data_IF_086697278942
#
_entry.id   IF_086697278942
#
_cell.length_a   1.000
_cell.length_b   1.000
_cell.length_c   1.000
_cell.angle_alpha   90.00
_cell.angle_beta   90.00
_cell.angle_gamma   90.00
#
_symmetry.space_group_name_H-M   'P 1'
#
loop_
_entity.id
_entity.type
_entity.pdbx_description
1 polymer ?
#
# COMPACT_ATOMS: atom_id res chain seq x y z
N UNK A 1 27.28 -5.41 -7.59
CA UNK A 1 26.37 -5.93 -7.37
C UNK A 1 26.61 -6.74 -6.14
N UNK A 2 25.08 -6.69 -5.54
CA UNK A 2 24.35 -6.72 -3.80
C UNK A 2 24.82 -8.17 -3.90
N UNK A 3 25.33 -8.90 -2.87
CA UNK A 3 25.14 -10.20 -2.67
C UNK A 3 24.70 -10.85 -1.58
N UNK A 4 23.64 -11.90 -1.23
CA UNK A 4 23.32 -12.06 -0.62
C UNK A 4 23.66 -13.57 0.19
N UNK A 5 23.13 -13.89 1.16
CA UNK A 5 23.58 -15.09 1.64
C UNK A 5 22.26 -16.20 1.54
N UNK A 6 22.34 -17.08 0.97
CA UNK A 6 21.37 -18.01 0.38
C UNK A 6 20.57 -18.48 1.49
N UNK A 7 19.10 -18.35 1.69
CA UNK A 7 18.48 -18.92 3.17
C UNK A 7 18.78 -20.32 3.44
N UNK A 8 19.05 -21.29 2.55
CA UNK A 8 19.23 -22.66 3.04
C UNK A 8 20.66 -23.41 3.09
N UNK A 9 21.67 -22.40 2.86
CA UNK A 9 22.80 -22.92 2.92
C UNK A 9 23.84 -21.55 3.15
N UNK A 10 23.72 -20.42 3.25
CA UNK A 10 24.16 -19.03 4.17
C UNK A 10 25.53 -19.07 3.06
N UNK A 11 25.56 -19.35 1.76
CA UNK A 11 26.46 -19.17 1.01
C UNK A 11 26.39 -17.82 0.36
N UNK A 12 27.01 -17.11 0.24
CA UNK A 12 27.07 -15.43 -1.22
C UNK A 12 26.98 -15.89 -2.50
N UNK A 13 25.54 -15.26 -2.91
CA UNK A 13 24.96 -15.63 -4.13
C UNK A 13 24.82 -14.54 -4.75
N UNK A 14 24.19 -14.18 -5.67
CA UNK A 14 24.13 -12.97 -6.58
C UNK A 14 22.73 -12.47 -6.13
N UNK A 15 22.14 -11.56 -5.81
CA UNK A 15 21.03 -10.88 -5.59
C UNK A 15 19.40 -10.78 -6.68
N UNK A 16 20.35 -11.50 -8.27
CA UNK A 16 19.61 -11.38 -8.82
C UNK A 16 18.57 -12.61 -9.10
N UNK A 17 17.74 -12.14 -9.35
CA UNK A 17 16.27 -13.25 -9.49
C UNK A 17 16.63 -14.68 -10.65
N UNK A 18 16.48 -15.25 -9.99
CA UNK A 18 16.83 -16.72 -11.00
C UNK A 18 18.38 -17.17 -11.34
N UNK A 19 19.01 -16.44 -9.89
CA UNK A 19 20.29 -16.63 -9.81
C UNK A 19 20.20 -18.29 -9.05
N UNK A 20 20.78 -19.16 -9.25
CA UNK A 20 20.53 -20.33 -9.03
C UNK A 20 21.67 -20.60 -7.72
N UNK A 21 21.79 -21.25 -6.35
CA UNK A 21 22.80 -21.46 -5.56
C UNK A 21 23.84 -22.23 -5.99
N UNK A 22 24.85 -22.66 -6.29
CA UNK A 22 25.51 -23.33 -6.52
C UNK A 22 25.74 -24.65 -5.95
N UNK A 23 25.37 -24.17 -4.69
CA UNK A 23 26.23 -25.11 -3.02
C UNK A 23 24.91 -25.94 -3.32
N UNK A 24 23.49 -25.47 -2.38
CA UNK A 24 22.65 -25.97 -2.54
C UNK A 24 21.48 -26.20 -3.70
N UNK A 25 21.75 -25.81 -4.81
CA UNK A 25 20.50 -25.42 -6.37
C UNK A 25 19.16 -24.37 -5.24
N UNK A 26 19.52 -23.82 -4.51
CA UNK A 26 18.47 -23.00 -4.19
C UNK A 26 17.70 -21.80 -5.34
N UNK A 27 16.78 -21.99 -5.98
CA UNK A 27 16.65 -20.37 -6.84
C UNK A 27 15.91 -19.50 -6.04
N UNK A 28 16.84 -18.12 -6.12
CA UNK A 28 16.55 -16.79 -5.90
C UNK A 28 15.07 -16.22 -6.23
N UNK A 29 14.41 -16.24 -5.49
CA UNK A 29 12.72 -16.11 -5.94
C UNK A 29 12.72 -14.69 -6.13
N UNK A 30 11.28 -14.23 -6.43
CA UNK A 30 11.16 -12.94 -7.32
C UNK A 30 11.31 -11.82 -5.45
N UNK A 31 11.02 -12.47 -4.42
CA UNK A 31 10.91 -12.15 -3.44
C UNK A 31 12.27 -12.04 -2.40
N UNK A 32 13.35 -12.97 -2.71
CA UNK A 32 14.30 -13.25 -1.74
C UNK A 32 15.57 -11.80 -2.40
N UNK A 33 15.63 -11.75 -3.86
CA UNK A 33 16.33 -10.89 -4.48
C UNK A 33 16.53 -8.95 -3.99
N UNK A 34 15.82 -8.56 -3.07
CA UNK A 34 15.48 -7.26 -3.01
C UNK A 34 14.71 -6.57 -2.26
N UNK A 35 15.43 -5.95 -1.37
CA UNK A 35 15.05 -5.99 0.02
C UNK A 35 13.61 -4.43 -0.06
N UNK A 36 13.83 -3.45 -1.65
CA UNK A 36 13.24 -2.46 -2.25
C UNK A 36 11.88 -3.29 -2.33
N UNK A 37 12.07 -4.96 -2.85
CA UNK A 37 10.46 -5.42 -3.58
C UNK A 37 9.66 -5.82 -2.56
N UNK A 38 10.06 -6.14 -1.16
CA UNK A 38 9.34 -6.56 0.38
C UNK A 38 8.65 -4.88 0.26
N UNK A 39 9.05 -3.62 0.73
CA UNK A 39 8.70 -2.57 0.92
C UNK A 39 7.63 -2.29 -0.59
N UNK A 40 7.64 -2.47 -1.94
CA UNK A 40 6.46 -2.10 -3.00
C UNK A 40 5.74 -3.05 -2.21
N UNK A 41 5.86 -4.35 -1.95
CA UNK A 41 4.29 -5.37 -1.89
C UNK A 41 3.33 -4.81 -0.59
N UNK A 42 4.54 -4.27 0.38
CA UNK A 42 3.70 -3.88 1.34
C UNK A 42 2.97 -2.61 1.17
N UNK A 43 3.36 -1.45 0.25
CA UNK A 43 2.79 -0.16 -0.18
C UNK A 43 1.69 -0.66 -0.77
N UNK A 44 1.83 -1.95 -1.83
CA UNK A 44 0.61 -2.28 -2.78
C UNK A 44 -0.55 -2.46 -1.94
N UNK A 45 0.27 -3.26 -0.58
CA UNK A 45 -1.53 -4.20 -0.12
C UNK A 45 -2.14 -2.95 0.77
N UNK A 46 -1.12 -2.14 1.15
CA UNK A 46 -1.78 -0.89 2.50
C UNK A 46 -2.73 -0.02 1.38
N UNK A 47 -2.15 0.60 -0.15
CA UNK A 47 -3.18 1.26 -1.13
C UNK A 47 -4.26 0.80 -1.41
N UNK A 48 -4.36 -0.60 -1.26
CA UNK A 48 -5.84 -1.55 -1.48
C UNK A 48 -6.54 -1.62 -0.39
N UNK A 49 -5.61 -1.68 1.02
CA UNK A 49 -6.80 -2.18 1.93
C UNK A 49 -7.05 -0.62 2.88
N UNK A 50 -6.33 -0.16 2.78
CA UNK A 50 -6.94 1.39 3.25
C UNK A 50 -8.22 2.07 3.02
N UNK A 51 -8.20 2.07 1.58
CA UNK A 51 -9.53 2.58 1.45
C UNK A 51 -10.95 1.87 1.66
N UNK A 52 -11.04 0.34 1.43
CA UNK A 52 -11.70 -0.17 1.28
C UNK A 52 -11.76 -0.53 2.91
N UNK A 53 -11.04 -0.23 4.34
CA UNK A 53 -11.30 -0.52 5.54
C UNK A 53 -12.00 0.88 5.44
N UNK A 54 -11.11 2.00 5.05
CA UNK A 54 -12.03 3.69 5.14
C UNK A 54 -13.66 3.72 4.92
N UNK A 55 -13.47 2.74 3.89
CA UNK A 55 -14.90 2.79 3.26
C UNK A 55 -15.82 1.98 4.48
N UNK A 56 -15.78 0.77 4.88
CA UNK A 56 -16.45 0.16 5.58
C UNK A 56 -16.50 0.71 7.16
N UNK A 57 -15.69 1.76 7.73
CA UNK A 57 -15.04 2.48 8.70
C UNK A 57 -16.87 3.65 8.56
N UNK A 58 -16.47 4.10 7.69
CA UNK A 58 -17.30 5.34 7.54
C UNK A 58 -18.92 5.26 7.24
N UNK A 59 -19.34 3.56 6.64
CA UNK A 59 -20.59 3.26 6.45
C UNK A 59 -21.35 3.00 8.29
N UNK A 60 -20.36 2.05 8.77
CA UNK A 60 -20.88 1.35 10.13
C UNK A 60 -21.03 3.04 10.99
N UNK A 61 -19.75 3.95 10.58
CA UNK A 61 -20.16 5.36 11.59
C UNK A 61 -21.48 6.44 11.19
N UNK A 62 -21.99 5.69 10.35
CA UNK A 62 -22.72 6.73 9.34
C UNK A 62 -23.94 6.79 10.29
N UNK A 63 -24.55 6.23 11.63
CA UNK A 63 -25.90 6.31 12.45
C UNK A 63 -25.80 7.18 13.30
N UNK A 64 -24.73 8.31 13.33
CA UNK A 64 -24.70 9.43 14.05
C UNK A 64 -23.92 10.22 13.72
N UNK A 65 -23.98 11.81 13.45
CA UNK A 65 -23.41 12.91 13.14
C UNK A 65 -21.70 12.68 13.55
N UNK A 66 -21.96 12.85 14.61
CA UNK A 66 -20.66 12.54 15.61
C UNK A 66 -19.57 11.70 15.86
N UNK A 67 -20.36 10.50 15.15
CA UNK A 67 -19.60 9.04 14.76
C UNK A 67 -19.31 9.56 13.46
N UNK A 68 -19.79 9.73 12.42
CA UNK A 68 -19.44 10.09 11.25
C UNK A 68 -18.34 10.93 11.00
N UNK A 69 -18.13 11.97 11.79
CA UNK A 69 -17.58 12.88 11.97
C UNK A 69 -15.92 12.29 12.69
N UNK A 70 -15.99 11.93 13.68
CA UNK A 70 -14.95 10.91 14.30
C UNK A 70 -14.32 10.29 12.99
N UNK A 71 -15.02 9.11 12.59
CA UNK A 71 -14.88 8.42 11.65
C UNK A 71 -13.98 8.87 10.01
N UNK A 72 -14.63 10.65 9.64
CA UNK A 72 -14.05 10.94 8.84
C UNK A 72 -12.36 11.50 9.23
N UNK A 73 -12.17 11.97 10.88
CA UNK A 73 -10.82 12.78 11.21
C UNK A 73 -9.84 11.01 11.16
N UNK A 74 -10.33 9.97 11.64
CA UNK A 74 -9.37 8.53 11.49
C UNK A 74 -9.17 8.13 10.18
N UNK A 75 -10.37 8.51 9.19
CA UNK A 75 -10.09 8.52 7.53
C UNK A 75 -9.10 9.33 6.37
N UNK A 76 -9.30 10.89 7.35
CA UNK A 76 -8.09 11.55 7.09
C UNK A 76 -6.33 11.39 7.38
N UNK A 77 -6.46 10.56 8.43
CA UNK A 77 -4.75 10.34 9.06
C UNK A 77 -4.84 9.00 8.49
N UNK A 78 -5.52 7.81 7.35
CA UNK A 78 -5.38 6.91 7.01
C UNK A 78 -5.27 7.40 5.42
N UNK A 79 -5.75 8.03 4.63
CA UNK A 79 -5.46 8.72 3.95
C UNK A 79 -4.08 9.58 3.49
N UNK A 80 -3.75 10.04 4.47
CA UNK A 80 -2.26 10.51 4.65
C UNK A 80 -1.27 9.37 4.44
N UNK A 81 -1.64 8.37 5.41
CA UNK A 81 -0.80 7.19 5.70
C UNK A 81 -0.29 5.89 4.20
N UNK A 82 -1.44 5.87 3.85
CA UNK A 82 -1.50 5.25 2.48
C UNK A 82 -1.15 6.33 1.13
N UNK A 83 -0.79 7.74 1.53
CA UNK A 83 -0.48 8.36 0.44
C UNK A 83 0.92 7.94 -0.70
N UNK A 84 0.99 7.94 -1.87
CA UNK A 84 1.89 7.48 -2.74
C UNK A 84 3.24 8.46 -2.26
N UNK A 85 3.11 9.72 -1.82
CA UNK A 85 3.86 10.42 -1.45
C UNK A 85 5.48 10.31 -0.18
N UNK A 86 4.95 9.20 0.44
CA UNK A 86 5.86 8.55 1.74
C UNK A 86 6.58 7.60 0.97
N UNK A 87 6.27 7.16 -0.03
CA UNK A 87 6.64 6.02 -0.74
C UNK A 87 7.35 5.95 -1.71
N UNK A 88 8.43 7.48 -2.16
CA UNK A 88 8.62 8.04 -3.45
C UNK A 88 10.13 6.98 -3.84
N UNK A 89 10.57 6.58 -2.88
CA UNK A 89 11.71 5.82 -3.50
C UNK A 89 11.64 4.39 -3.49
N UNK A 90 10.20 3.80 -3.68
CA UNK A 90 9.96 2.63 -4.15
C UNK A 90 9.51 2.13 -5.37
N UNK A 91 9.32 3.18 -6.13
CA UNK A 91 8.70 3.33 -7.18
C UNK A 91 9.87 2.75 -8.18
N UNK A 92 10.02 2.12 -9.26
CA UNK A 92 10.70 1.51 -10.08
C UNK A 92 10.97 2.37 -11.88
N UNK A 93 9.31 2.74 -11.85
CA UNK A 93 9.18 3.08 -13.00
C UNK A 93 7.79 4.69 -12.93
N UNK A 94 8.19 5.47 -13.71
CA UNK A 94 7.35 6.65 -13.65
C UNK A 94 5.74 6.14 -14.04
N UNK A 95 5.83 5.14 -14.96
CA UNK A 95 3.82 4.66 -14.92
C UNK A 95 3.57 4.15 -13.49
N UNK A 96 4.48 3.30 -12.86
CA UNK A 96 3.78 2.99 -11.42
C UNK A 96 3.66 4.45 -10.73
N UNK A 97 4.56 4.90 -10.68
CA UNK A 97 4.57 6.40 -10.13
C UNK A 97 2.62 7.19 -10.16
N UNK A 98 2.78 7.19 -11.49
CA UNK A 98 1.35 7.53 -11.81
C UNK A 98 0.32 6.87 -11.74
N UNK A 99 0.25 5.35 -12.20
CA UNK A 99 -0.57 4.66 -11.38
C UNK A 99 -1.38 4.27 -10.07
N UNK A 100 -0.13 4.46 -9.46
CA UNK A 100 -0.35 4.25 -8.18
C UNK A 100 -1.45 5.63 -7.27
N UNK A 101 -0.78 7.23 -7.88
CA UNK A 101 -1.21 8.28 -7.90
C UNK A 101 -2.45 8.34 -8.19
N UNK A 102 -3.24 8.24 -9.52
CA UNK A 102 -4.52 7.46 -10.18
C UNK A 102 -5.29 6.84 -9.30
N UNK A 103 -5.28 5.75 -8.56
CA UNK A 103 -5.96 4.98 -7.71
C UNK A 103 -6.03 5.90 -6.52
N UNK A 104 -4.95 6.38 -5.73
CA UNK A 104 -5.03 7.08 -4.47
C UNK A 104 -6.11 7.98 -4.85
N UNK A 105 -5.70 9.09 -5.75
CA UNK A 105 -6.90 9.97 -6.33
C UNK A 105 -8.26 9.61 -6.16
N UNK A 106 -8.38 9.14 -6.88
CA UNK A 106 -9.83 7.93 -7.47
C UNK A 106 -10.40 7.63 -6.21
N UNK A 107 -9.57 6.58 -5.62
CA UNK A 107 -10.14 6.45 -4.22
C UNK A 107 -10.55 7.38 -3.04
N UNK A 108 -9.66 8.21 -3.01
CA UNK A 108 -10.26 9.07 -1.96
C UNK A 108 -11.18 10.05 -2.19
N UNK A 109 -11.30 10.56 -3.69
CA UNK A 109 -12.52 10.99 -4.06
C UNK A 109 -14.14 10.60 -4.28
N UNK A 110 -13.94 9.45 -3.95
CA UNK A 110 -15.41 8.94 -3.89
C UNK A 110 -15.65 8.46 -2.61
N UNK A 111 -14.35 7.89 -1.56
CA UNK A 111 -14.74 8.64 -0.18
C UNK A 111 -14.71 9.99 0.22
N UNK A 112 -14.35 10.72 -0.21
CA UNK A 112 -14.78 12.23 -0.15
C UNK A 112 -16.17 12.67 -0.25
N UNK A 113 -16.38 12.22 -1.51
CA UNK A 113 -18.13 12.40 -2.01
C UNK A 113 -18.95 11.60 -1.20
N UNK A 114 -18.77 10.16 -1.15
CA UNK A 114 -19.84 9.64 0.07
C UNK A 114 -19.82 10.35 1.41
N UNK A 115 -18.69 10.95 2.32
CA UNK A 115 -18.89 11.72 3.58
C UNK A 115 -19.44 13.06 2.97
N UNK A 116 -19.51 13.61 2.19
CA UNK A 116 -20.10 14.49 2.27
C UNK A 116 -21.71 14.42 1.65
N UNK A 117 -21.76 13.61 1.37
CA UNK A 117 -23.22 12.48 0.45
C UNK A 117 -24.31 12.42 1.70
N UNK A 118 -22.94 11.86 3.13
CA UNK A 118 -23.81 11.53 4.35
C UNK A 118 -23.76 12.26 4.94
N UNK A 119 -23.28 13.37 5.37
CA UNK A 119 -22.99 14.64 6.03
C UNK A 119 -24.10 15.67 5.66
N UNK A 120 -24.84 15.51 4.49
CA UNK A 120 -25.37 16.23 3.84
C UNK A 120 -27.02 15.80 4.25
N UNK A 121 -27.35 14.91 4.61
CA UNK A 121 -28.53 13.94 5.11
C UNK A 121 -28.25 14.40 6.66
N UNK A 122 -27.79 14.58 7.45
CA UNK A 122 -27.70 15.11 9.00
C UNK A 122 -27.80 16.92 9.01
N UNK A 123 -28.56 17.10 7.39
CA UNK A 123 -27.82 18.92 8.30
C UNK A 123 -29.96 19.11 7.01
N UNK A 124 -29.89 18.13 6.35
CA UNK A 124 -31.89 18.38 6.41
C UNK A 124 -32.47 18.05 7.21
#
# INVERSE_FOLDING_TARGET
MPLIKCPECEHEILSRIGTICPKCGHMVGYFEGDKTRKKYGKFFAISLIIPFFSFVLIILASYTKTLLISASIIYVILAFISSPIRYRDIFFTNFEKIFFWGIWITANALLITMIYNLMSNYVR
#
